data_IF_805531009489
#
_entry.id   IF_805531009489
#
_cell.length_a   1.000
_cell.length_b   1.000
_cell.length_c   1.000
_cell.angle_alpha   90.00
_cell.angle_beta   90.00
_cell.angle_gamma   90.00
#
_symmetry.space_group_name_H-M   'P 1'
#
loop_
_entity.id
_entity.type
_entity.pdbx_description
1 polymer ?
#
# COMPACT_ATOMS: atom_id res chain seq x y z
N UNK A 1 1.10 4.26 -3.63
CA UNK A 1 2.28 5.53 -3.29
C UNK A 1 4.11 4.66 -2.38
N UNK A 2 4.63 5.81 -3.01
CA UNK A 2 6.00 5.57 -2.42
C UNK A 2 6.43 6.99 -1.59
N UNK A 3 8.03 6.53 -0.75
CA UNK A 3 8.39 7.61 0.01
C UNK A 3 9.27 9.06 -0.78
N UNK A 4 8.88 8.37 -2.25
CA UNK A 4 9.66 10.03 -3.20
C UNK A 4 11.41 9.93 -3.61
N UNK A 5 12.22 8.97 -2.72
CA UNK A 5 13.20 9.09 -2.85
C UNK A 5 13.90 8.48 -4.06
N UNK A 6 15.10 8.56 -4.31
CA UNK A 6 15.55 9.11 -5.73
C UNK A 6 15.59 7.62 -6.60
N UNK A 7 15.71 6.71 -5.61
CA UNK A 7 14.86 5.59 -6.92
C UNK A 7 13.75 5.39 -7.10
N UNK A 8 13.08 5.62 -6.60
CA UNK A 8 11.47 5.96 -7.57
C UNK A 8 11.48 6.99 -8.26
N UNK A 9 12.13 8.40 -8.41
CA UNK A 9 11.96 9.18 -9.30
C UNK A 9 13.03 8.80 -10.82
N UNK A 10 14.00 7.97 -10.25
CA UNK A 10 14.97 7.14 -11.00
C UNK A 10 14.20 6.04 -12.63
N UNK A 11 13.38 5.35 -11.68
CA UNK A 11 12.47 4.44 -11.82
C UNK A 11 11.62 4.97 -12.99
N UNK A 12 10.59 6.10 -12.48
CA UNK A 12 9.74 7.21 -13.14
C UNK A 12 10.42 7.61 -14.30
N UNK A 13 11.58 8.19 -13.90
CA UNK A 13 12.43 8.92 -15.20
C UNK A 13 12.69 7.66 -16.33
N UNK A 14 13.26 6.65 -15.88
CA UNK A 14 13.32 5.82 -16.76
C UNK A 14 11.86 5.29 -17.91
N UNK A 15 10.94 5.11 -16.99
CA UNK A 15 9.55 4.92 -17.43
C UNK A 15 9.03 5.57 -18.73
N UNK A 16 9.34 7.46 -17.93
CA UNK A 16 8.77 8.48 -19.24
C UNK A 16 9.69 8.40 -20.62
N UNK A 17 11.15 7.79 -20.50
CA UNK A 17 12.06 8.10 -21.60
C UNK A 17 11.75 7.00 -22.48
N UNK A 18 11.13 5.83 -21.82
CA UNK A 18 11.03 4.76 -22.71
C UNK A 18 9.55 4.76 -23.72
N UNK A 19 8.87 5.71 -22.84
CA UNK A 19 7.35 5.89 -23.51
C UNK A 19 7.36 7.15 -24.16
N UNK A 20 8.20 7.81 -23.86
CA UNK A 20 8.08 9.07 -24.64
C UNK A 20 6.76 9.96 -24.02
N UNK A 21 6.57 9.63 -22.85
CA UNK A 21 5.50 10.49 -21.90
C UNK A 21 6.26 11.76 -21.28
N UNK A 22 6.07 13.05 -21.51
CA UNK A 22 6.40 14.03 -20.85
C UNK A 22 6.22 13.75 -19.22
N UNK A 23 7.05 14.14 -18.19
CA UNK A 23 6.91 13.47 -17.08
C UNK A 23 5.85 15.09 -16.35
N UNK A 24 6.51 16.09 -17.18
CA UNK A 24 5.72 17.59 -16.93
C UNK A 24 3.98 17.20 -17.23
N UNK A 25 3.60 16.06 -17.51
CA UNK A 25 2.06 15.56 -17.17
C UNK A 25 1.20 15.13 -16.23
N UNK A 26 2.14 14.95 -15.31
CA UNK A 26 2.31 14.96 -13.67
C UNK A 26 0.96 15.79 -13.34
N UNK A 27 0.22 14.98 -12.18
CA UNK A 27 -0.77 16.46 -12.20
C UNK A 27 -1.02 15.63 -10.82
N UNK A 28 0.03 15.72 -9.64
CA UNK A 28 0.50 15.09 -8.36
C UNK A 28 0.22 16.56 -7.40
N UNK A 29 1.01 17.74 -7.97
CA UNK A 29 1.40 18.37 -7.35
C UNK A 29 2.50 17.97 -6.23
N UNK A 30 3.02 18.80 -5.07
CA UNK A 30 4.55 18.36 -4.26
C UNK A 30 4.30 19.23 -2.82
N UNK A 31 2.85 19.31 -2.37
CA UNK A 31 2.69 19.67 -1.13
C UNK A 31 2.99 18.42 0.10
N UNK A 32 4.10 18.55 0.92
CA UNK A 32 4.63 17.75 1.85
C UNK A 32 5.57 16.51 1.31
N UNK A 33 6.02 16.65 0.17
CA UNK A 33 6.67 15.63 -0.36
C UNK A 33 8.13 16.28 -0.03
N UNK A 34 9.30 14.88 -0.19
CA UNK A 34 8.94 13.64 -0.35
C UNK A 34 8.87 13.56 0.81
N UNK A 35 8.02 12.09 1.36
CA UNK A 35 7.74 11.39 2.67
C UNK A 35 9.39 11.19 3.41
N UNK A 36 10.37 10.79 2.68
CA UNK A 36 11.39 10.40 2.79
C UNK A 36 12.10 11.64 3.54
N UNK A 37 12.44 11.61 4.80
CA UNK A 37 12.72 12.67 5.79
C UNK A 37 14.03 12.90 4.86
N UNK A 38 15.35 12.21 4.79
CA UNK A 38 16.56 12.09 4.71
C UNK A 38 16.54 12.73 3.23
N UNK A 39 15.44 12.32 2.21
CA UNK A 39 15.53 12.87 0.65
C UNK A 39 14.81 14.19 0.51
N UNK A 40 14.15 14.85 1.56
CA UNK A 40 13.57 15.99 2.39
C UNK A 40 14.59 17.20 2.63
N UNK A 41 15.37 16.65 3.53
CA UNK A 41 16.41 17.12 4.55
C UNK A 41 17.47 17.42 3.25
N UNK A 42 17.96 16.54 2.62
CA UNK A 42 18.86 16.71 1.36
C UNK A 42 18.51 17.86 0.46
N UNK A 43 16.88 17.46 -0.01
CA UNK A 43 17.40 18.61 -1.06
C UNK A 43 17.00 20.13 -0.44
N UNK A 44 16.29 20.41 0.81
CA UNK A 44 16.24 21.65 0.71
C UNK A 44 17.68 21.49 1.56
N UNK A 45 18.59 21.37 2.28
CA UNK A 45 19.92 21.61 1.71
C UNK A 45 20.73 22.32 0.78
N UNK A 46 20.08 21.33 -0.42
CA UNK A 46 20.84 21.58 -1.73
C UNK A 46 20.00 22.84 -2.63
N UNK A 47 18.78 23.69 -1.69
CA UNK A 47 18.14 24.49 -2.23
C UNK A 47 17.25 24.05 -3.66
N UNK A 48 16.82 22.75 -3.70
CA UNK A 48 16.14 21.73 -4.72
C UNK A 48 14.74 21.88 -4.15
N UNK A 49 13.78 22.55 -5.15
CA UNK A 49 11.98 22.03 -4.82
C UNK A 49 11.97 20.56 -4.73
N UNK A 50 10.96 20.04 -4.26
CA UNK A 50 10.36 18.75 -4.87
C UNK A 50 9.54 19.02 -5.89
N UNK A 51 10.24 18.19 -7.48
CA UNK A 51 9.03 18.12 -8.38
C UNK A 51 8.02 17.38 -8.17
N UNK A 52 6.79 17.25 -8.70
CA UNK A 52 5.38 16.21 -8.43
C UNK A 52 6.11 14.72 -9.03
N UNK A 53 7.27 14.44 -9.86
CA UNK A 53 7.72 13.13 -9.51
C UNK A 53 8.13 12.58 -8.22
N UNK A 54 8.43 13.28 -7.46
CA UNK A 54 8.61 13.01 -6.26
C UNK A 54 7.35 13.29 -5.26
N UNK A 55 6.15 13.05 -5.84
CA UNK A 55 4.96 13.05 -4.72
C UNK A 55 4.63 11.47 -4.89
N UNK A 56 4.03 11.09 -3.95
CA UNK A 56 4.14 9.71 -3.25
C UNK A 56 2.79 9.00 -4.05
N UNK A 57 2.26 9.76 -4.68
CA UNK A 57 1.35 9.33 -5.86
C UNK A 57 1.91 9.07 -7.42
N UNK A 58 3.04 9.73 -7.58
CA UNK A 58 3.27 9.82 -8.51
C UNK A 58 3.46 8.70 -9.64
N UNK A 59 3.56 7.59 -9.14
CA UNK A 59 4.05 6.32 -9.88
C UNK A 59 2.62 5.57 -9.82
N UNK A 60 1.56 6.00 -9.61
CA UNK A 60 -0.02 5.36 -10.28
C UNK A 60 -0.22 6.27 -11.17
N UNK A 61 0.17 7.67 -11.02
CA UNK A 61 -0.35 8.98 -11.86
C UNK A 61 0.19 8.39 -13.45
N UNK A 62 1.85 8.23 -12.75
CA UNK A 62 2.47 7.41 -14.37
C UNK A 62 1.75 6.41 -14.87
N UNK A 63 1.17 5.37 -13.95
CA UNK A 63 0.46 4.29 -14.59
C UNK A 63 -0.59 4.59 -15.34
N UNK A 64 -1.43 5.68 -15.06
CA UNK A 64 -2.87 6.49 -16.05
C UNK A 64 -2.13 7.30 -17.35
N UNK A 65 -1.51 7.65 -17.20
CA UNK A 65 -0.64 8.49 -18.49
C UNK A 65 0.22 7.43 -19.52
N UNK A 66 0.14 5.87 -18.90
CA UNK A 66 0.79 4.88 -19.75
C UNK A 66 -0.60 4.31 -20.30
N UNK A 67 -1.51 4.27 -19.18
CA UNK A 67 -2.86 3.67 -19.51
C UNK A 67 -3.38 4.27 -20.87
N UNK A 68 -3.22 5.83 -20.84
CA UNK A 68 -4.07 7.14 -21.52
C UNK A 68 -3.45 6.57 -23.18
N UNK A 69 -1.74 6.53 -23.66
CA UNK A 69 -1.04 6.50 -24.18
C UNK A 69 -1.26 5.05 -24.88
N UNK A 70 -1.09 4.02 -24.28
CA UNK A 70 -1.44 2.67 -24.67
C UNK A 70 -3.11 2.48 -25.17
N UNK A 71 -3.58 3.29 -25.01
CA UNK A 71 -4.92 3.04 -25.59
C UNK A 71 -5.43 4.19 -26.65
N UNK A 72 -4.66 5.11 -26.94
CA UNK A 72 -4.93 6.17 -27.51
C UNK A 72 -5.70 7.52 -27.07
N UNK A 73 -5.76 7.47 -25.96
CA UNK A 73 -6.98 8.64 -25.15
C UNK A 73 -5.75 9.74 -25.11
N UNK A 74 -6.43 10.87 -24.53
CA UNK A 74 -6.05 12.24 -24.57
C UNK A 74 -4.74 12.12 -22.78
N UNK A 75 -3.76 12.75 -22.96
CA UNK A 75 -3.07 12.53 -21.52
C UNK A 75 -3.27 13.93 -20.84
N UNK A 76 -3.89 14.86 -20.91
CA UNK A 76 -4.63 16.06 -20.43
C UNK A 76 -5.50 15.35 -19.95
N UNK A 77 -5.38 15.97 -18.09
CA UNK A 77 -6.51 15.93 -17.69
C UNK A 77 -7.27 14.47 -17.09
N UNK A 78 -6.12 13.90 -16.98
CA UNK A 78 -6.32 12.19 -16.91
C UNK A 78 -6.91 12.26 -15.22
N UNK A 79 -6.79 12.92 -14.22
CA UNK A 79 -7.11 13.13 -12.81
C UNK A 79 -8.61 13.23 -13.32
N UNK A 80 -8.83 14.11 -13.70
CA UNK A 80 -11.24 14.04 -14.15
C UNK A 80 -11.53 12.66 -14.10
N UNK A 81 -12.67 12.65 -13.11
CA UNK A 81 -13.73 11.79 -13.03
C UNK A 81 -13.79 10.76 -14.08
N UNK A 82 -14.50 11.72 -15.04
CA UNK A 82 -14.95 10.86 -16.25
C UNK A 82 -13.60 10.81 -17.55
N UNK A 83 -12.23 11.09 -17.50
CA UNK A 83 -11.56 11.02 -17.88
C UNK A 83 -11.69 8.94 -18.09
N UNK A 84 -11.17 8.73 -18.92
CA UNK A 84 -11.07 7.15 -19.65
C UNK A 84 -10.57 6.37 -19.03
N UNK A 85 -9.36 6.95 -18.24
CA UNK A 85 -7.97 6.03 -17.39
C UNK A 85 -8.90 5.85 -16.21
N UNK A 86 -9.35 7.41 -15.68
CA UNK A 86 -10.18 7.01 -14.39
C UNK A 86 -11.65 6.04 -14.78
N UNK A 87 -12.37 6.20 -15.15
CA UNK A 87 -12.73 4.95 -15.36
C UNK A 87 -12.92 3.51 -16.33
N UNK A 88 -11.65 3.59 -16.66
CA UNK A 88 -10.67 2.07 -16.82
C UNK A 88 -10.49 1.38 -15.39
N UNK A 89 -9.90 2.32 -14.29
CA UNK A 89 -9.40 2.37 -13.20
C UNK A 89 -10.17 1.64 -12.13
N UNK A 90 -12.00 2.78 -12.36
CA UNK A 90 -13.17 2.06 -11.47
C UNK A 90 -13.53 1.08 -11.74
N UNK A 91 -13.69 0.29 -13.54
CA UNK A 91 -14.10 -1.05 -13.61
C UNK A 91 -13.18 -1.64 -12.73
N UNK A 92 -11.51 -1.78 -13.15
CA UNK A 92 -10.88 -3.24 -12.68
C UNK A 92 -10.86 -3.05 -11.08
N UNK A 93 -11.17 -1.89 -10.28
CA UNK A 93 -11.52 -1.53 -8.94
C UNK A 93 -12.51 -2.26 -8.72
N UNK A 94 -13.64 -2.02 -9.08
CA UNK A 94 -15.18 -3.01 -8.48
C UNK A 94 -14.49 -4.00 -9.22
N UNK A 95 -14.22 -4.51 -9.95
CA UNK A 95 -14.11 -5.81 -10.75
C UNK A 95 -13.53 -6.62 -9.19
N UNK A 96 -12.83 -5.86 -8.57
CA UNK A 96 -11.10 -6.93 -7.76
C UNK A 96 -12.15 -6.99 -6.30
N UNK A 97 -12.79 -6.15 -5.98
CA UNK A 97 -13.78 -5.99 -5.08
C UNK A 97 -15.06 -6.62 -4.80
N UNK A 98 -15.15 -7.13 -6.32
CA UNK A 98 -16.39 -8.17 -6.23
C UNK A 98 -18.03 -7.12 -6.06
N UNK A 99 -17.89 -5.88 -6.46
CA UNK A 99 -19.07 -4.67 -6.39
C UNK A 99 -19.14 -4.05 -7.54
N UNK A 100 -20.40 -4.08 -8.39
CA UNK A 100 -20.62 -3.43 -9.67
C UNK A 100 -20.15 -1.87 -9.40
N UNK A 101 -19.93 -1.26 -10.34
CA UNK A 101 -19.59 -0.09 -10.64
C UNK A 101 -19.91 1.05 -10.43
N UNK A 102 -21.24 1.22 -10.38
CA UNK A 102 -22.42 2.17 -10.07
C UNK A 102 -22.65 1.72 -8.50
N UNK A 103 -22.12 0.91 -7.76
CA UNK A 103 -22.34 0.55 -6.52
C UNK A 103 -20.80 0.89 -5.43
N UNK A 104 -19.82 1.95 -6.35
CA UNK A 104 -18.64 2.04 -6.21
C UNK A 104 -18.75 3.34 -5.33
N UNK A 105 -18.57 3.47 -4.24
CA UNK A 105 -18.46 4.97 -3.45
C UNK A 105 -16.84 5.82 -3.81
N UNK A 106 -17.14 6.47 -4.11
CA UNK A 106 -16.17 7.66 -4.60
C UNK A 106 -15.74 9.09 -3.87
N UNK A 107 -14.41 8.99 -3.88
CA UNK A 107 -14.02 10.55 -3.04
C UNK A 107 -13.01 11.20 -4.06
N UNK A 108 -12.32 12.26 -3.54
CA UNK A 108 -11.12 12.65 -3.81
C UNK A 108 -10.50 12.61 -2.84
N UNK A 109 -9.12 11.92 -3.53
CA UNK A 109 -7.63 11.33 -3.06
C UNK A 109 -7.01 13.12 -2.76
N UNK A 110 -5.55 12.73 -1.55
CA UNK A 110 -4.78 14.15 -1.61
C UNK A 110 -4.06 14.59 -3.02
N UNK A 111 -4.10 13.54 -3.35
CA UNK A 111 -3.46 14.09 -5.11
C UNK A 111 -4.08 14.31 -6.14
N UNK A 112 -5.86 14.13 -6.10
CA UNK A 112 -6.27 15.34 -6.95
C UNK A 112 -7.23 14.02 -8.03
N UNK A 113 -6.88 12.77 -7.47
CA UNK A 113 -7.80 11.82 -8.76
C UNK A 113 -8.37 10.77 -7.62
N UNK A 114 -9.99 9.98 -8.38
CA UNK A 114 -10.62 9.74 -7.48
C UNK A 114 -10.05 8.37 -6.55
N UNK A 115 -10.64 8.28 -5.53
CA UNK A 115 -10.18 7.31 -4.32
C UNK A 115 -11.95 6.15 -3.61
N UNK A 116 -11.42 5.59 -3.46
CA UNK A 116 -12.87 4.41 -3.00
C UNK A 116 -12.86 3.82 -1.85
N UNK A 117 -14.30 4.13 -1.44
CA UNK A 117 -14.61 3.74 -0.14
C UNK A 117 -14.70 2.18 0.34
N UNK A 118 -14.61 1.93 1.05
CA UNK A 118 -14.86 -0.16 0.99
C UNK A 118 -14.83 -0.64 2.84
N UNK A 119 -15.55 -1.40 2.94
CA UNK A 119 -15.96 -1.84 4.07
C UNK A 119 -14.77 -2.63 4.14
N UNK A 120 -13.77 -2.81 5.83
CA UNK A 120 -12.66 -3.58 5.81
C UNK A 120 -12.72 -5.07 5.65
N UNK A 121 -13.72 -5.69 6.03
CA UNK A 121 -13.75 -6.86 5.19
C UNK A 121 -13.59 -7.06 3.80
N UNK A 122 -14.43 -6.10 3.00
CA UNK A 122 -14.36 -6.35 1.35
C UNK A 122 -12.47 -5.84 0.71
N UNK A 123 -11.94 -4.71 2.00
CA UNK A 123 -10.33 -4.84 1.43
C UNK A 123 -9.92 -5.73 1.87
N UNK A 124 -10.17 -6.60 3.47
CA UNK A 124 -9.22 -7.83 3.19
C UNK A 124 -9.04 -9.02 2.70
N UNK A 125 -10.31 -9.25 1.55
CA UNK A 125 -10.71 -10.49 0.56
C UNK A 125 -10.44 -9.89 -0.69
N UNK A 126 -10.25 -8.86 -0.83
CA UNK A 126 -8.99 -7.91 -1.99
C UNK A 126 -7.79 -8.35 -2.09
N UNK A 127 -7.70 -8.00 -0.54
CA UNK A 127 -5.91 -8.40 -0.15
C UNK A 127 -5.60 -10.03 -0.30
N UNK A 128 -6.91 -10.88 0.31
CA UNK A 128 -6.18 -12.52 -0.17
C UNK A 128 -6.48 -12.70 -1.28
N UNK A 129 -7.18 -12.31 -2.46
CA UNK A 129 -7.04 -12.38 -3.59
C UNK A 129 -5.58 -11.76 -4.48
N UNK A 130 -5.39 -10.49 -3.56
CA UNK A 130 -3.79 -10.01 -4.38
C UNK A 130 -2.90 -11.00 -3.34
N UNK A 131 -3.07 -11.98 -2.67
CA UNK A 131 -2.31 -13.02 -2.28
C UNK A 131 -1.94 -14.56 -3.05
N UNK A 132 -3.40 -15.03 -3.17
CA UNK A 132 -3.53 -16.23 -4.35
C UNK A 132 -4.95 -15.37 -5.25
N UNK A 133 -4.11 -15.26 -6.11
CA UNK A 133 -5.27 -14.79 -7.37
C UNK A 133 -5.80 -15.89 -8.42
N UNK A 134 -5.05 -16.91 -8.05
CA UNK A 134 -5.96 -18.49 -8.52
C UNK A 134 -6.40 -19.42 -7.84
N UNK A 135 -6.65 -18.69 -6.47
CA UNK A 135 -8.11 -19.30 -5.72
C UNK A 135 -8.90 -18.70 -6.10
N UNK A 136 -9.88 -17.71 -7.20
CA UNK A 136 -10.63 -17.64 -7.33
C UNK A 136 -11.50 -18.65 -7.94
N UNK A 137 -12.94 -18.71 -7.84
CA UNK A 137 -13.70 -19.92 -9.06
C UNK A 137 -13.69 -19.43 -10.18
N UNK A 138 -13.42 -19.89 -11.20
CA UNK A 138 -13.60 -19.97 -12.85
C UNK A 138 -14.75 -19.22 -13.53
N UNK A 139 -16.18 -18.99 -12.58
CA UNK A 139 -17.24 -18.33 -12.56
C UNK A 139 -17.22 -16.74 -11.75
N UNK A 140 -15.76 -16.81 -10.91
CA UNK A 140 -16.00 -15.33 -10.28
C UNK A 140 -14.90 -14.40 -11.46
N UNK A 141 -16.05 -13.12 -11.17
CA UNK A 141 -15.79 -11.61 -12.23
C UNK A 141 -13.83 -11.45 -12.17
N UNK A 142 -13.33 -11.67 -10.80
CA UNK A 142 -12.54 -11.74 -11.08
C UNK A 142 -11.01 -12.19 -11.19
N UNK A 143 -11.56 -14.17 -11.51
CA UNK A 143 -10.85 -14.80 -12.66
C UNK A 143 -9.66 -14.25 -13.44
N UNK A 144 -10.71 -13.43 -14.21
CA UNK A 144 -9.86 -12.43 -16.10
C UNK A 144 -9.03 -11.81 -15.11
N UNK A 145 -8.42 -11.10 -13.85
CA UNK A 145 -8.23 -10.37 -13.25
C UNK A 145 -6.77 -11.21 -12.56
N UNK A 146 -6.71 -12.59 -12.64
CA UNK A 146 -5.80 -13.39 -11.91
C UNK A 146 -4.29 -12.93 -12.55
N UNK A 147 -3.88 -13.34 -13.72
CA UNK A 147 -2.61 -12.81 -14.22
C UNK A 147 -1.86 -11.70 -13.89
N UNK A 148 -2.88 -10.41 -14.07
CA UNK A 148 -2.67 -9.36 -13.70
C UNK A 148 -1.99 -8.92 -12.99
N UNK A 149 -2.96 -9.28 -11.80
CA UNK A 149 -2.62 -9.14 -10.13
C UNK A 149 -1.96 -9.90 -9.63
N UNK A 150 -1.51 -11.40 -10.14
CA UNK A 150 -0.40 -12.03 -9.84
C UNK A 150 1.25 -11.29 -10.64
N UNK A 151 1.25 -10.46 -11.60
CA UNK A 151 2.01 -9.42 -11.89
C UNK A 151 2.30 -8.45 -10.42
N UNK A 152 1.57 -7.77 -10.35
CA UNK A 152 1.32 -6.57 -9.43
C UNK A 152 1.73 -7.16 -7.90
N UNK A 153 1.33 -8.61 -7.81
CA UNK A 153 1.75 -9.13 -6.45
C UNK A 153 3.24 -9.35 -6.53
N UNK A 154 3.60 -10.24 -7.43
CA UNK A 154 5.37 -10.40 -7.39
C UNK A 154 6.59 -9.57 -7.65
N UNK A 155 5.61 -8.59 -8.24
CA UNK A 155 6.49 -7.21 -8.39
C UNK A 155 6.67 -6.57 -6.71
N UNK A 156 5.30 -6.34 -5.66
CA UNK A 156 5.64 -5.68 -4.58
C UNK A 156 6.59 -6.99 -4.09
N UNK A 157 6.41 -7.81 -4.07
CA UNK A 157 7.25 -8.82 -3.62
C UNK A 157 8.85 -8.83 -3.56
N UNK A 158 8.84 -8.70 -4.92
CA UNK A 158 10.33 -8.74 -5.74
C UNK A 158 10.96 -7.26 -5.20
N UNK A 159 10.24 -6.33 -5.58
CA UNK A 159 10.77 -5.15 -5.16
C UNK A 159 9.94 -4.02 -4.21
N UNK A 160 10.34 -4.33 -2.56
CA UNK A 160 9.88 -3.95 -1.44
C UNK A 160 9.79 -2.48 -1.43
N UNK A 161 11.23 -2.28 -2.10
CA UNK A 161 11.13 -0.71 -1.63
C UNK A 161 10.97 -0.13 -2.99
N UNK A 162 10.10 -0.56 -3.61
CA UNK A 162 9.89 0.53 -4.76
C UNK A 162 8.06 0.78 -4.33
N UNK A 163 7.57 0.01 -3.34
CA UNK A 163 6.35 0.05 -2.78
C UNK A 163 6.16 0.99 -1.54
N UNK A 164 7.15 0.94 -0.36
CA UNK A 164 7.42 2.02 0.39
C UNK A 164 8.34 2.85 0.67
N UNK A 165 9.19 2.45 0.11
CA UNK A 165 10.87 3.25 0.38
C UNK A 165 11.81 2.44 0.87
N UNK A 166 12.84 2.97 0.93
CA UNK A 166 14.10 2.35 1.71
C UNK A 166 14.05 2.41 3.54
N UNK A 167 13.56 3.68 3.78
CA UNK A 167 13.58 3.63 5.40
C UNK A 167 12.35 3.94 5.90
N UNK A 168 12.36 3.70 7.03
CA UNK A 168 11.07 3.26 7.90
C UNK A 168 9.82 3.40 7.93
N UNK A 169 9.24 2.66 6.63
CA UNK A 169 8.25 2.00 6.41
C UNK A 169 7.73 0.80 6.95
N UNK A 170 7.02 0.52 7.83
CA UNK A 170 6.70 -0.61 8.00
C UNK A 170 6.22 -1.98 6.90
N UNK A 171 5.50 -1.22 5.91
CA UNK A 171 5.70 -2.05 4.23
C UNK A 171 6.32 -2.56 3.79
N UNK A 172 7.41 -2.11 3.61
CA UNK A 172 8.70 -2.27 3.11
C UNK A 172 9.36 -3.67 4.25
N UNK A 173 9.45 -3.45 5.23
CA UNK A 173 10.19 -3.79 6.48
C UNK A 173 9.66 -5.26 6.62
N UNK A 174 8.13 -4.66 6.73
CA UNK A 174 7.49 -6.36 6.57
C UNK A 174 7.68 -7.11 5.31
N UNK A 175 7.51 -6.60 4.64
CA UNK A 175 7.93 -8.07 3.45
C UNK A 175 9.58 -8.11 3.31
N UNK A 176 10.39 -7.38 3.69
CA UNK A 176 11.73 -7.70 3.97
C UNK A 176 12.14 -8.25 5.47
N UNK A 177 10.85 -8.50 6.12
CA UNK A 177 11.18 -9.82 7.00
C UNK A 177 10.98 -10.71 6.87
N UNK A 178 9.70 -11.03 5.90
CA UNK A 178 9.16 -12.11 5.42
C UNK A 178 9.22 -12.41 4.15
N UNK A 179 10.35 -12.51 3.46
CA UNK A 179 10.49 -12.57 2.18
C UNK A 179 9.37 -13.56 1.51
N UNK A 180 8.75 -13.50 0.02
CA UNK A 180 7.33 -13.97 -0.20
C UNK A 180 6.79 -14.71 0.62
N UNK A 181 6.19 -14.12 1.46
CA UNK A 181 5.82 -14.58 2.42
C UNK A 181 3.82 -13.47 2.59
N UNK A 182 4.36 -12.04 2.15
CA UNK A 182 3.29 -11.15 2.86
C UNK A 182 3.55 -10.48 1.58
N UNK A 183 2.06 -9.12 1.27
CA UNK A 183 2.79 -8.10 0.75
C UNK A 183 1.91 -7.27 1.52
N UNK A 184 2.32 -5.66 2.16
CA UNK A 184 1.96 -4.74 2.84
C UNK A 184 2.00 -3.58 2.40
N UNK A 185 0.96 -3.13 2.66
CA UNK A 185 0.46 -1.30 2.04
C UNK A 185 -0.02 -0.60 2.87
N UNK A 186 0.39 0.60 3.24
CA UNK A 186 0.02 1.58 4.04
C UNK A 186 -0.83 2.65 3.25
N UNK A 187 -2.23 2.92 3.61
CA UNK A 187 -2.90 3.70 2.96
C UNK A 187 -3.08 4.99 3.64
N UNK A 188 -3.86 6.42 3.25
CA UNK A 188 -4.21 7.36 4.20
C UNK A 188 -5.06 7.24 5.71
N UNK A 189 -4.70 7.87 6.17
CA UNK A 189 -5.51 8.08 7.61
C UNK A 189 -5.14 6.60 8.04
N UNK A 190 -3.81 6.05 8.67
CA UNK A 190 -4.34 5.03 9.55
C UNK A 190 -4.58 3.59 8.97
N UNK A 191 -4.75 3.88 7.48
CA UNK A 191 -5.34 2.42 6.87
C UNK A 191 -4.08 1.19 6.64
N UNK A 192 -4.23 0.03 6.79
CA UNK A 192 -2.85 -0.89 6.37
C UNK A 192 -3.45 -2.10 5.85
N UNK A 193 -2.63 -2.57 5.04
CA UNK A 193 -3.00 -3.91 4.36
C UNK A 193 -2.44 -4.84 4.53
N UNK A 194 -2.54 -6.19 4.36
CA UNK A 194 -1.24 -7.16 4.12
C UNK A 194 -2.15 -8.44 3.47
N UNK A 195 -1.87 -8.74 2.13
CA UNK A 195 -2.03 -9.56 1.49
C UNK A 195 -1.03 -11.19 2.06
N UNK A 196 -1.45 -12.04 2.76
CA UNK A 196 -0.62 -12.73 3.34
C UNK A 196 -0.65 -14.74 2.40
N UNK A 197 0.34 -14.22 1.73
CA UNK A 197 0.33 -15.73 1.05
C UNK A 197 0.31 -17.07 1.67
N UNK A 198 -0.09 -17.95 0.86
CA UNK A 198 -0.34 -19.38 1.85
C UNK A 198 1.23 -19.96 2.27
N UNK A 199 1.08 -20.70 3.69
CA UNK A 199 2.42 -21.46 3.76
C UNK A 199 2.22 -21.33 5.22
N UNK A 200 3.32 -21.73 6.02
CA UNK A 200 3.23 -22.27 7.38
C UNK A 200 2.99 -21.21 8.45
N UNK A 201 2.53 -21.45 9.34
CA UNK A 201 2.14 -20.37 10.65
C UNK A 201 2.91 -20.98 12.08
N UNK A 202 3.49 -19.98 12.47
CA UNK A 202 4.29 -19.94 13.74
C UNK A 202 3.42 -20.91 15.08
N UNK A 203 2.27 -21.37 14.83
CA UNK A 203 1.64 -22.54 15.78
C UNK A 203 1.62 -23.84 15.26
N UNK A 204 2.03 -23.95 14.24
CA UNK A 204 2.55 -25.46 13.26
C UNK A 204 1.44 -25.37 12.33
N UNK A 205 1.24 -26.13 11.72
CA UNK A 205 0.07 -25.92 9.91
C UNK A 205 0.61 -25.08 9.17
N UNK A 206 0.30 -24.96 7.85
CA UNK A 206 -0.13 -24.31 6.71
C UNK A 206 -1.48 -23.65 6.57
N UNK A 207 -1.23 -22.50 6.37
CA UNK A 207 -2.80 -22.01 5.90
C UNK A 207 -2.60 -21.37 4.71
N UNK A 208 -3.94 -21.52 4.04
CA UNK A 208 -4.23 -20.92 2.74
C UNK A 208 -4.05 -19.49 2.77
N UNK A 209 -3.77 -18.87 1.70
CA UNK A 209 -4.02 -17.44 1.34
C UNK A 209 -5.25 -16.67 2.31
N UNK A 210 -4.44 -15.75 3.10
CA UNK A 210 -5.41 -14.15 3.59
C UNK A 210 -5.15 -12.71 3.38
N UNK A 211 -6.24 -12.41 3.75
CA UNK A 211 -6.14 -10.41 3.76
C UNK A 211 -6.15 -10.52 5.23
N UNK A 212 -5.60 -9.27 5.70
CA UNK A 212 -5.66 -7.94 6.76
C UNK A 212 -6.07 -7.10 6.63
N UNK A 213 -6.77 -6.50 7.07
CA UNK A 213 -7.10 -5.19 6.64
C UNK A 213 -7.12 -4.28 8.51
N UNK A 214 -6.61 -3.29 8.40
CA UNK A 214 -6.77 -2.59 10.14
C UNK A 214 -6.99 -0.93 9.35
N UNK A 215 -7.92 -0.67 10.17
CA UNK A 215 -7.85 1.08 10.54
C UNK A 215 -7.98 1.75 11.61
N UNK A 216 -7.23 2.95 12.05
CA UNK A 216 -7.00 3.81 13.02
C UNK A 216 -8.20 4.91 12.83
N UNK A 217 -8.94 4.72 14.19
CA UNK A 217 -10.35 5.66 14.02
C UNK A 217 -9.98 6.84 14.43
N UNK A 218 -8.90 7.44 14.81
CA UNK A 218 -7.84 8.59 14.60
C UNK A 218 -7.10 8.99 13.99
N UNK A 219 -7.06 8.35 12.78
CA UNK A 219 -6.09 8.20 11.30
C UNK A 219 -4.17 8.04 11.95
N UNK A 220 -3.56 8.56 11.18
CA UNK A 220 -2.48 7.79 10.46
C UNK A 220 -1.17 8.53 11.62
N UNK A 221 -1.67 9.50 12.45
CA UNK A 221 -0.37 10.52 12.86
C UNK A 221 1.15 9.74 13.64
N UNK A 222 1.74 9.77 12.99
CA UNK A 222 3.07 9.20 13.36
C UNK A 222 3.13 7.53 12.98
N UNK A 223 2.45 6.91 12.24
CA UNK A 223 1.75 5.65 11.93
C UNK A 223 2.18 4.89 13.78
N UNK A 224 2.51 5.17 14.83
CA UNK A 224 2.50 4.30 16.01
C UNK A 224 1.40 3.22 16.15
N UNK A 225 0.23 4.03 16.03
CA UNK A 225 -1.16 2.57 16.81
C UNK A 225 -1.04 1.93 15.48
N UNK A 226 -1.28 2.67 13.93
CA UNK A 226 -1.21 1.52 13.28
C UNK A 226 -0.06 0.01 12.71
N UNK A 227 1.20 0.92 13.56
CA UNK A 227 2.37 0.42 13.21
C UNK A 227 2.58 -1.50 14.35
N UNK A 228 2.11 -1.24 15.39
CA UNK A 228 2.12 -1.68 16.63
C UNK A 228 0.34 -2.68 16.59
N UNK A 229 -0.42 -2.16 16.23
CA UNK A 229 -1.56 -3.19 15.85
C UNK A 229 -1.42 -4.42 14.57
N UNK A 230 -0.76 -3.67 13.65
CA UNK A 230 -0.51 -5.01 12.51
C UNK A 230 0.43 -5.36 12.61
N UNK A 231 2.05 -5.53 13.63
CA UNK A 231 2.47 -6.31 13.82
C UNK A 231 1.89 -7.53 15.22
N UNK A 232 1.35 -6.50 15.67
CA UNK A 232 0.38 -7.61 16.65
C UNK A 232 -0.83 -8.60 15.94
N UNK A 233 -1.65 -8.24 15.19
CA UNK A 233 -2.25 -8.83 14.33
C UNK A 233 -1.68 -10.00 13.75
N UNK A 234 -0.59 -9.66 13.43
CA UNK A 234 0.70 -10.73 12.21
C UNK A 234 0.94 -12.00 13.58
N UNK A 235 1.07 -11.50 14.20
CA UNK A 235 1.72 -11.89 15.53
C UNK A 235 0.46 -13.19 15.69
N UNK A 236 -0.87 -12.67 15.99
CA UNK A 236 -1.82 -13.35 16.48
C UNK A 236 -2.59 -14.35 15.29
N UNK A 237 -2.26 -13.87 14.33
CA UNK A 237 -2.56 -14.52 13.18
C UNK A 237 -1.79 -15.70 12.63
N UNK A 238 -0.14 -15.69 13.85
CA UNK A 238 0.72 -16.80 13.47
C UNK A 238 1.92 -16.70 11.99
N UNK A 239 1.16 -15.61 11.20
CA UNK A 239 2.45 -15.20 10.32
C UNK A 239 3.84 -14.46 10.62
N UNK A 240 3.83 -14.14 11.70
CA UNK A 240 5.13 -13.48 12.45
C UNK A 240 5.46 -13.81 13.56
N UNK A 241 6.66 -14.42 13.40
CA UNK A 241 7.39 -15.00 14.91
C UNK A 241 8.79 -14.95 14.78
N UNK A 242 9.70 -15.45 15.87
CA UNK A 242 11.20 -15.65 15.79
C UNK A 242 12.18 -14.31 15.85
N UNK A 243 12.90 -14.75 14.28
CA UNK A 243 13.23 -13.77 13.86
C UNK A 243 12.96 -12.94 13.02
N UNK A 244 11.91 -12.60 12.56
CA UNK A 244 10.78 -12.24 11.93
C UNK A 244 10.39 -11.00 12.51
N UNK A 245 9.88 -10.90 13.56
CA UNK A 245 9.40 -10.48 14.70
C UNK A 245 10.70 -9.30 15.49
N UNK A 246 11.71 -10.33 15.76
CA UNK A 246 12.81 -9.19 16.62
C UNK A 246 12.85 -7.89 15.60
N UNK A 247 13.23 -8.60 13.73
CA UNK A 247 13.05 -7.15 13.23
C UNK A 247 12.00 -6.02 13.05
N UNK A 248 11.01 -6.54 13.49
CA UNK A 248 9.78 -5.24 13.41
C UNK A 248 9.67 -5.12 15.09
N UNK A 249 10.27 -5.18 15.88
CA UNK A 249 10.26 -4.86 17.54
C UNK A 249 9.79 -3.43 17.59
N UNK A 250 10.36 -2.59 16.68
CA UNK A 250 10.76 -1.31 16.65
C UNK A 250 9.32 -0.69 16.18
N UNK A 251 8.53 -1.70 15.55
CA UNK A 251 6.91 -1.22 14.75
C UNK A 251 5.98 -1.94 15.59
N UNK A 252 6.36 -2.91 16.09
CA UNK A 252 5.86 -3.74 17.21
C UNK A 252 5.50 -2.94 19.17
N UNK A 253 6.44 -2.33 19.32
CA UNK A 253 6.02 -1.48 20.69
C UNK A 253 7.04 -0.52 20.25
N UNK A 254 6.89 0.47 19.26
CA UNK A 254 6.81 1.76 19.32
C UNK A 254 7.32 2.71 20.76
N UNK A 255 8.51 2.84 20.65
CA UNK A 255 9.41 3.68 22.30
C UNK A 255 9.31 5.07 21.79
N UNK A 256 9.33 6.11 22.47
CA UNK A 256 9.16 8.03 22.96
C UNK A 256 10.12 7.76 23.69
N UNK A 257 11.45 8.30 23.24
CA UNK A 257 12.08 9.29 24.12
C UNK A 257 11.76 10.50 24.75
N UNK A 258 12.81 10.73 25.94
CA UNK A 258 12.45 12.11 26.08
C UNK A 258 13.51 13.07 25.44
N UNK A 259 13.86 14.50 25.59
CA UNK A 259 14.84 15.08 25.04
C UNK A 259 16.28 14.50 25.38
N UNK A 260 16.66 13.66 26.58
CA UNK A 260 17.53 13.15 27.05
C UNK A 260 18.37 11.59 26.34
N UNK A 261 17.39 11.40 25.44
CA UNK A 261 17.34 10.27 24.52
C UNK A 261 17.01 8.93 26.03
N UNK A 262 16.38 8.80 26.75
CA UNK A 262 15.65 8.29 27.95
C UNK A 262 14.34 7.50 27.32
N UNK A 263 14.38 6.80 27.44
CA UNK A 263 12.52 6.09 27.73
C UNK A 263 11.53 6.85 28.05
N UNK A 264 10.74 7.03 27.67
CA UNK A 264 9.76 8.02 28.42
C UNK A 264 8.25 6.85 27.95
N UNK A 265 7.99 6.62 27.08
CA UNK A 265 6.64 5.63 26.87
C UNK A 265 6.78 4.46 25.86
N UNK A 266 5.67 3.77 25.64
CA UNK A 266 5.86 2.35 25.09
C UNK A 266 4.45 2.68 24.52
N UNK A 267 4.18 2.32 23.04
CA UNK A 267 2.83 1.86 23.01
C UNK A 267 2.87 0.33 22.67
N UNK A 268 1.74 -0.44 23.38
CA UNK A 268 1.23 -1.64 23.42
C UNK A 268 0.25 -1.89 22.91
N UNK A 269 0.02 -2.90 21.67
CA UNK A 269 -1.10 -2.98 21.55
C UNK A 269 -1.92 -4.40 22.76
N UNK A 270 -3.35 -4.05 22.67
CA UNK A 270 -3.59 -4.80 24.29
C UNK A 270 -5.43 -5.14 23.14
N UNK A 271 -5.02 -6.08 22.81
CA UNK A 271 -6.31 -6.89 22.07
C UNK A 271 -6.09 -8.61 21.68
N UNK A 272 -7.16 -9.18 21.60
CA UNK A 272 -7.12 -10.28 20.54
C UNK A 272 -7.81 -10.90 19.86
N UNK A 273 -7.36 -11.11 18.26
CA UNK A 273 -8.35 -11.88 17.52
C UNK A 273 -9.24 -12.82 17.39
N UNK A 274 -10.32 -12.10 17.28
CA UNK A 274 -11.56 -13.28 17.68
C UNK A 274 -12.29 -13.62 15.90
N UNK A 275 -12.76 -14.56 16.09
CA UNK A 275 -13.41 -15.12 15.08
C UNK A 275 -14.61 -14.04 15.21
N UNK A 276 -15.35 -13.86 14.24
CA UNK A 276 -16.26 -12.91 13.76
C UNK A 276 -17.55 -13.30 13.98
N UNK A 277 -17.86 -14.53 13.87
CA UNK A 277 -18.99 -15.65 14.63
C UNK A 277 -18.78 -15.27 16.14
N UNK A 278 -17.71 -15.16 16.62
CA UNK A 278 -17.71 -14.83 18.07
C UNK A 278 -17.95 -13.55 18.40
N UNK A 279 -17.99 -12.59 17.84
CA UNK A 279 -18.35 -11.36 18.04
C UNK A 279 -19.95 -11.02 17.68
N UNK A 280 -20.40 -11.63 16.87
CA UNK A 280 -21.76 -11.32 16.67
C UNK A 280 -22.85 -12.12 16.88
N UNK A 281 -22.93 -12.78 18.07
CA UNK A 281 -23.88 -13.81 18.78
C UNK A 281 -25.32 -14.46 17.54
#
# INVERSE_FOLDING_TARGET
SHSGEDLHVRTLQAMFRRTGISQAMLATGTEGMPLDALTAARLARDGERPGEIRHMCSGYHAAFLLLARLHGWPADEYWLDDHPTQMAAREVVARSFGVPPSKLVTSLDGCGVPTFAFPLRAIARAYAFLADPESVRSDDARAGLAGSVAVVRDAMLGHPEMVGGTRERLDTSAMKALPGRLVAKGGAEGLRCFAILPGPRAKGGSAAASGLALKVEDGGANERAASAASVESLVQAGVLDGQALRVLARYHRPMAADPHGRPAAEASPSFELAPMRELLG
#
